data_IF_530531662730
#
_entry.id   IF_530531662730
#
_cell.length_a   1.000
_cell.length_b   1.000
_cell.length_c   1.000
_cell.angle_alpha   90.00
_cell.angle_beta   90.00
_cell.angle_gamma   90.00
#
_symmetry.space_group_name_H-M   'P 1'
#
loop_
_entity.id
_entity.type
_entity.pdbx_description
1 polymer ?
#
# COMPACT_ATOMS: atom_id res chain seq x y z
N UNK A 1 7.92 31.45 12.39
CA UNK A 1 7.26 29.67 12.28
C UNK A 1 6.89 29.81 10.47
N UNK A 2 8.10 29.12 9.96
CA UNK A 2 8.36 29.00 8.78
C UNK A 2 7.95 27.56 8.33
N UNK A 3 6.46 27.26 8.10
CA UNK A 3 6.23 25.83 8.01
C UNK A 3 6.12 25.17 6.94
N UNK A 4 6.31 26.20 5.56
CA UNK A 4 6.32 26.01 4.01
C UNK A 4 7.28 26.09 3.52
N UNK A 5 8.08 25.01 3.91
CA UNK A 5 9.13 25.01 2.45
C UNK A 5 8.81 24.01 0.85
N UNK A 6 8.61 25.46 0.48
CA UNK A 6 7.92 24.80 -0.74
C UNK A 6 8.92 23.82 -1.61
N UNK A 7 8.36 22.75 -2.02
CA UNK A 7 9.26 22.06 -2.77
C UNK A 7 9.72 22.55 -4.03
N UNK A 8 9.91 23.79 -4.80
CA UNK A 8 10.10 23.86 -5.86
C UNK A 8 11.43 25.31 -5.66
N UNK A 9 11.83 25.43 -4.24
CA UNK A 9 12.59 26.52 -3.51
C UNK A 9 12.25 27.58 -3.29
N UNK A 10 12.86 29.02 -2.68
CA UNK A 10 12.84 30.27 -2.21
C UNK A 10 11.93 30.71 -3.96
N UNK A 11 10.91 31.74 -3.43
CA UNK A 11 10.24 32.66 -4.59
C UNK A 11 10.92 32.74 -5.78
N UNK A 12 11.82 33.30 -5.14
CA UNK A 12 12.91 33.87 -6.88
C UNK A 12 13.25 32.70 -7.60
N UNK A 13 13.50 31.73 -7.39
CA UNK A 13 14.01 30.71 -7.66
C UNK A 13 13.04 29.63 -8.62
N UNK A 14 11.81 29.64 -7.92
CA UNK A 14 10.76 28.91 -8.14
C UNK A 14 10.22 28.43 -9.43
N UNK A 15 10.69 30.13 -10.32
CA UNK A 15 9.70 29.54 -11.46
C UNK A 15 11.11 28.72 -12.35
N UNK A 16 12.23 29.55 -12.32
CA UNK A 16 13.06 28.34 -12.77
C UNK A 16 13.38 26.90 -12.59
N UNK A 17 13.53 26.75 -11.67
CA UNK A 17 13.43 25.43 -10.55
C UNK A 17 11.93 24.63 -11.14
N UNK A 18 11.08 25.25 -11.42
CA UNK A 18 9.38 24.34 -12.17
C UNK A 18 10.28 24.22 -13.62
N UNK A 19 10.81 24.93 -14.21
CA UNK A 19 11.13 24.64 -15.91
C UNK A 19 12.42 23.52 -15.89
N UNK A 20 12.72 23.80 -15.11
CA UNK A 20 14.12 22.82 -15.25
C UNK A 20 13.82 21.34 -14.44
N UNK A 21 12.67 21.59 -13.72
CA UNK A 21 12.23 20.26 -13.07
C UNK A 21 12.72 20.03 -11.77
N UNK A 22 13.39 21.04 -10.87
CA UNK A 22 14.40 20.63 -9.80
C UNK A 22 13.12 21.10 -8.47
N UNK A 23 12.88 19.62 -7.88
CA UNK A 23 12.29 20.03 -6.74
C UNK A 23 12.82 19.44 -5.65
N UNK A 24 12.32 19.57 -4.24
CA UNK A 24 13.19 18.80 -3.09
C UNK A 24 12.23 18.39 -1.81
N UNK A 25 11.58 17.11 -1.71
CA UNK A 25 10.69 16.47 -0.90
C UNK A 25 11.80 16.06 0.36
N UNK A 26 12.49 16.69 0.51
CA UNK A 26 13.03 16.40 1.95
C UNK A 26 12.66 16.03 3.23
N UNK A 27 11.63 16.77 3.71
CA UNK A 27 10.68 16.09 4.43
C UNK A 27 9.70 14.93 4.35
N UNK A 28 9.71 14.13 3.03
CA UNK A 28 9.23 13.13 2.51
C UNK A 28 10.58 12.09 2.48
N UNK A 29 11.78 12.29 2.78
CA UNK A 29 13.19 11.60 2.07
C UNK A 29 12.70 9.70 3.26
N UNK A 30 12.04 10.00 4.05
CA UNK A 30 12.18 8.33 4.53
C UNK A 30 11.26 7.39 4.37
N UNK A 31 11.81 6.50 3.13
CA UNK A 31 11.30 5.48 2.54
C UNK A 31 10.38 3.99 3.42
N UNK A 32 11.24 4.41 4.58
CA UNK A 32 10.96 3.39 5.53
C UNK A 32 9.71 3.42 6.39
N UNK A 33 9.04 4.93 5.66
CA UNK A 33 7.72 5.32 6.80
C UNK A 33 6.15 5.13 5.65
N UNK A 34 5.49 4.15 5.05
CA UNK A 34 4.73 3.58 4.53
C UNK A 34 3.51 4.94 4.12
N UNK A 35 3.14 6.02 5.17
CA UNK A 35 2.59 6.98 4.71
C UNK A 35 3.48 8.28 4.05
N UNK A 36 4.49 8.12 4.83
CA UNK A 36 5.57 9.32 3.68
C UNK A 36 5.64 8.77 2.11
N UNK A 37 5.78 7.22 2.42
CA UNK A 37 6.62 6.92 0.63
C UNK A 37 5.10 7.55 -0.39
N UNK A 38 4.67 6.37 0.32
CA UNK A 38 2.70 7.16 -0.29
C UNK A 38 2.52 8.46 -0.72
N UNK A 39 2.56 9.37 0.15
CA UNK A 39 2.50 11.01 0.29
C UNK A 39 3.80 11.42 -1.03
N UNK A 40 4.86 10.51 -0.88
CA UNK A 40 6.18 11.21 -1.23
C UNK A 40 5.69 11.22 -3.18
N UNK A 41 5.06 9.65 -3.43
CA UNK A 41 4.64 9.25 -4.67
C UNK A 41 3.52 9.72 -5.21
N UNK A 42 2.94 10.28 -4.38
CA UNK A 42 1.82 11.05 -5.29
C UNK A 42 2.18 12.32 -5.40
N UNK A 43 2.55 12.95 -4.68
CA UNK A 43 3.12 14.43 -4.63
C UNK A 43 4.17 14.25 -6.13
N UNK A 44 4.88 13.73 -6.58
CA UNK A 44 5.48 13.49 -7.75
C UNK A 44 5.29 13.21 -8.88
N UNK A 45 3.63 12.06 -8.92
CA UNK A 45 2.90 12.30 -10.07
C UNK A 45 2.51 13.65 -10.19
N UNK A 46 1.66 14.22 -8.83
CA UNK A 46 1.20 15.60 -9.21
C UNK A 46 1.77 16.44 -9.87
N UNK A 47 3.41 17.16 -9.99
CA UNK A 47 3.74 17.92 -10.24
C UNK A 47 4.74 17.48 -11.33
N UNK A 48 4.33 16.61 -12.22
CA UNK A 48 5.24 16.20 -13.02
C UNK A 48 5.18 17.07 -13.92
N UNK A 49 6.65 16.97 -14.77
CA UNK A 49 6.63 18.53 -16.00
C UNK A 49 5.68 18.00 -16.76
N UNK A 50 5.15 16.53 -16.88
CA UNK A 50 4.70 16.52 -18.25
C UNK A 50 2.98 16.29 -17.72
N UNK A 51 2.37 17.54 -18.55
CA UNK A 51 1.13 17.28 -17.99
C UNK A 51 -0.36 16.03 -18.13
N UNK A 52 0.08 15.15 -19.17
CA UNK A 52 -0.15 13.74 -18.96
C UNK A 52 -0.24 13.13 -18.44
N UNK A 53 0.73 13.04 -17.68
CA UNK A 53 1.25 12.08 -16.67
C UNK A 53 0.58 12.44 -15.16
N UNK A 54 0.09 13.71 -15.22
CA UNK A 54 -0.90 14.12 -13.87
C UNK A 54 -2.29 13.56 -13.28
N UNK A 55 -2.50 13.08 -12.47
CA UNK A 55 -3.60 12.43 -11.81
C UNK A 55 -4.23 13.68 -12.07
N UNK A 56 -6.08 13.43 -12.29
CA UNK A 56 -6.89 13.86 -12.03
C UNK A 56 -7.46 14.10 -10.71
N UNK A 57 -8.08 14.84 -10.31
CA UNK A 57 -8.24 15.43 -9.13
C UNK A 57 -9.48 14.43 -8.23
N UNK A 58 -10.15 13.59 -9.13
CA UNK A 58 -11.23 12.61 -9.04
C UNK A 58 -9.35 11.14 -8.55
N UNK A 59 -8.99 10.57 -9.31
CA UNK A 59 -8.05 9.82 -8.93
C UNK A 59 -7.12 10.31 -7.71
N UNK A 60 -6.67 11.33 -7.86
CA UNK A 60 -6.12 12.10 -6.25
C UNK A 60 -6.98 11.85 -4.83
N UNK A 61 -8.07 12.06 -4.98
CA UNK A 61 -8.88 11.85 -3.83
C UNK A 61 -8.85 10.48 -3.68
N UNK A 62 -9.24 9.51 -4.69
CA UNK A 62 -9.28 7.97 -4.82
C UNK A 62 -7.82 7.54 -3.97
N UNK A 63 -7.07 8.17 -4.05
CA UNK A 63 -5.23 7.45 -3.66
C UNK A 63 -5.39 7.29 -2.14
N UNK A 64 -4.64 5.71 -1.98
CA UNK A 64 -4.88 4.76 -0.65
C UNK A 64 -3.95 5.96 0.55
N UNK A 65 -3.24 7.18 -0.39
CA UNK A 65 -2.81 8.02 1.45
C UNK A 65 -3.88 8.96 1.69
N UNK A 66 -5.12 8.73 1.58
CA UNK A 66 -6.02 9.12 2.06
C UNK A 66 -7.06 8.42 3.12
N UNK A 67 -6.85 7.27 2.66
CA UNK A 67 -7.96 5.74 3.23
C UNK A 67 -7.55 5.50 4.63
N UNK A 68 -8.44 5.62 5.25
CA UNK A 68 -8.69 5.02 7.14
C UNK A 68 -7.85 3.83 7.20
N UNK A 69 -7.38 3.50 8.24
CA UNK A 69 -6.76 2.01 8.51
C UNK A 69 -7.87 0.47 7.93
N UNK A 70 -8.71 1.63 8.69
CA UNK A 70 -10.20 -0.14 8.16
C UNK A 70 -10.45 0.03 6.55
N UNK A 71 -10.25 1.17 5.48
CA UNK A 71 -10.49 0.91 4.12
C UNK A 71 -9.18 0.16 3.99
N UNK A 72 -7.91 0.73 4.27
CA UNK A 72 -6.79 -0.18 3.98
C UNK A 72 -6.86 -2.08 4.50
N UNK A 73 -7.12 -2.35 5.30
CA UNK A 73 -7.11 -3.28 5.80
C UNK A 73 -8.74 -4.67 4.81
N UNK A 74 -9.50 -3.41 4.62
CA UNK A 74 -10.87 -4.15 3.46
C UNK A 74 -9.85 -4.19 2.71
N UNK A 75 -9.32 -3.29 1.62
CA UNK A 75 -8.50 -3.37 0.43
C UNK A 75 -8.01 -4.62 0.38
N UNK A 76 -6.75 -5.17 1.62
CA UNK A 76 -6.32 -5.93 1.53
C UNK A 76 -7.00 -7.60 1.67
N UNK A 77 -8.00 -7.29 1.94
CA UNK A 77 -8.86 -8.37 1.90
C UNK A 77 -9.29 -8.63 1.05
N UNK A 78 -10.24 -7.67 0.15
CA UNK A 78 -11.20 -7.76 -0.45
C UNK A 78 -10.35 -7.89 -2.65
N UNK A 79 -8.62 -8.07 -1.92
CA UNK A 79 -7.47 -7.68 -3.10
C UNK A 79 -7.22 -9.88 -3.12
N UNK A 80 -7.26 -10.06 -1.40
CA UNK A 80 -6.86 -11.35 -1.46
C UNK A 80 -7.66 -12.65 -1.98
N UNK A 81 -9.36 -11.74 -1.11
CA UNK A 81 -10.12 -12.82 -1.98
C UNK A 81 -10.77 -13.00 -3.77
N UNK A 82 -10.37 -11.96 -3.96
CA UNK A 82 -10.51 -11.79 -5.75
C UNK A 82 -9.63 -12.08 -6.52
N UNK A 83 -7.97 -12.49 -5.83
CA UNK A 83 -6.94 -13.33 -6.62
C UNK A 83 -6.65 -14.78 -5.95
N UNK A 84 -7.67 -14.89 -4.82
CA UNK A 84 -7.52 -16.88 -4.38
C UNK A 84 -7.90 -17.70 -5.51
N UNK A 85 -8.36 -17.53 -6.17
CA UNK A 85 -8.55 -18.91 -7.12
C UNK A 85 -7.72 -18.72 -8.86
N UNK A 86 -7.53 -17.38 -8.52
CA UNK A 86 -6.29 -17.26 -10.19
C UNK A 86 -5.82 -17.96 -10.44
N UNK A 87 -5.50 -18.51 -11.58
CA UNK A 87 -4.26 -19.49 -12.45
C UNK A 87 -2.99 -18.31 -11.78
N UNK A 88 -1.99 -19.49 -11.65
CA UNK A 88 -0.56 -18.58 -11.29
C UNK A 88 0.32 -17.32 -12.72
N UNK A 89 -0.71 -18.02 -14.25
CA UNK A 89 -0.34 -17.28 -15.41
C UNK A 89 -1.03 -16.30 -15.75
N UNK A 90 -2.26 -16.22 -14.48
CA UNK A 90 -3.21 -14.71 -14.82
C UNK A 90 -2.57 -13.26 -14.45
N UNK A 91 -2.60 -12.42 -15.91
CA UNK A 91 -2.01 -11.05 -16.05
C UNK A 91 -2.47 -10.37 -14.85
N UNK A 92 -3.40 -10.60 -13.69
CA UNK A 92 -3.18 -9.80 -12.78
C UNK A 92 -2.57 -10.03 -11.39
N UNK A 93 -2.36 -11.46 -11.77
CA UNK A 93 -1.37 -12.45 -10.62
C UNK A 93 0.11 -11.86 -11.23
N UNK A 94 0.29 -11.79 -12.53
CA UNK A 94 1.57 -11.85 -13.11
C UNK A 94 2.09 -10.40 -12.51
N UNK A 95 1.01 -9.34 -12.52
CA UNK A 95 1.31 -7.95 -12.25
C UNK A 95 1.10 -7.42 -10.94
N UNK A 96 0.43 -8.40 -10.21
CA UNK A 96 0.88 -8.11 -8.55
C UNK A 96 2.07 -8.96 -7.78
N UNK A 97 2.87 -10.01 -8.69
CA UNK A 97 4.39 -10.13 -8.52
C UNK A 97 5.17 -10.06 -9.01
N UNK A 98 4.90 -8.83 -9.83
CA UNK A 98 6.06 -7.90 -10.85
C UNK A 98 6.24 -6.89 -9.50
N UNK A 99 8.01 -7.17 -8.94
CA UNK A 99 9.05 -6.82 -8.06
C UNK A 99 8.69 -6.87 -7.04
N UNK A 100 7.94 -7.98 -6.93
CA UNK A 100 7.51 -8.61 -5.24
C UNK A 100 8.83 -8.77 -4.95
N UNK A 101 9.55 -9.31 -5.33
CA UNK A 101 11.04 -9.44 -4.24
C UNK A 101 11.66 -7.97 -3.62
N UNK A 102 11.41 -6.74 -4.31
CA UNK A 102 11.40 -5.79 -3.67
C UNK A 102 10.57 -5.04 -2.48
N UNK A 103 9.52 -5.36 -2.42
CA UNK A 103 8.29 -5.47 -1.85
C UNK A 103 8.36 -5.73 -0.33
N UNK A 104 8.76 -7.36 -0.71
CA UNK A 104 8.39 -8.59 -0.21
C UNK A 104 9.92 -8.72 0.66
N UNK A 105 11.18 -7.84 0.60
CA UNK A 105 12.19 -8.08 1.12
C UNK A 105 13.10 -9.60 0.66
N UNK A 106 12.91 -10.01 -0.60
CA UNK A 106 13.30 -11.32 -0.88
C UNK A 106 12.06 -12.16 -0.20
N UNK A 107 12.18 -12.45 1.43
CA UNK A 107 10.83 -13.59 1.88
C UNK A 107 10.26 -12.64 2.98
N UNK A 108 9.08 -12.42 2.83
CA UNK A 108 8.46 -11.71 3.88
C UNK A 108 8.13 -12.75 5.05
N UNK A 109 8.16 -13.92 5.32
CA UNK A 109 8.54 -14.68 6.42
C UNK A 109 9.62 -13.85 7.69
N UNK A 110 10.89 -13.89 6.90
CA UNK A 110 11.69 -13.12 7.91
C UNK A 110 11.86 -11.96 8.06
N UNK A 111 11.02 -11.17 8.14
CA UNK A 111 10.94 -10.49 8.21
C UNK A 111 9.54 -9.61 9.27
N UNK A 112 8.71 -10.79 9.67
CA UNK A 112 7.25 -10.95 10.49
C UNK A 112 8.16 -11.24 11.79
N UNK A 113 7.32 -11.14 12.84
CA UNK A 113 7.76 -11.62 14.36
C UNK A 113 7.53 -13.20 14.47
N UNK A 114 8.69 -13.85 15.13
CA UNK A 114 8.59 -15.26 15.54
C UNK A 114 7.26 -16.27 16.13
N UNK A 115 6.59 -15.38 16.70
CA UNK A 115 5.11 -15.89 17.12
C UNK A 115 4.36 -15.79 15.76
N UNK A 116 4.50 -14.81 14.96
CA UNK A 116 3.16 -15.11 13.72
C UNK A 116 3.91 -15.89 13.25
N UNK A 117 5.16 -16.02 12.86
CA UNK A 117 5.89 -17.38 11.56
C UNK A 117 5.64 -18.47 12.02
N UNK A 118 5.37 -19.01 13.72
CA UNK A 118 5.83 -19.91 14.17
C UNK A 118 3.92 -20.43 13.79
N UNK A 119 3.03 -19.34 14.01
CA UNK A 119 1.79 -19.61 13.76
C UNK A 119 1.51 -19.94 12.62
N UNK A 120 1.77 -19.10 11.49
CA UNK A 120 1.73 -19.27 10.09
C UNK A 120 2.26 -20.79 9.40
N UNK A 121 2.85 -21.49 10.28
CA UNK A 121 3.62 -22.82 10.36
C UNK A 121 2.49 -24.11 10.34
N UNK A 122 2.10 -23.95 11.08
CA UNK A 122 0.61 -24.79 12.02
C UNK A 122 -0.42 -25.05 10.72
N UNK A 123 -1.14 -24.43 10.14
CA UNK A 123 -2.43 -24.60 9.37
C UNK A 123 -1.81 -24.74 7.80
N UNK A 124 -1.56 -23.81 7.67
CA UNK A 124 -1.24 -23.58 5.98
C UNK A 124 0.58 -23.06 5.41
N UNK A 125 0.87 -23.94 4.16
CA UNK A 125 2.14 -23.55 3.59
C UNK A 125 2.02 -22.12 2.72
N UNK A 126 2.39 -21.52 3.55
CA UNK A 126 3.06 -19.94 2.56
C UNK A 126 4.39 -19.88 2.12
N UNK A 127 4.33 -19.82 0.54
CA UNK A 127 5.25 -19.31 -0.08
C UNK A 127 5.88 -17.73 0.67
N UNK A 128 6.94 -17.65 0.73
CA UNK A 128 7.76 -16.06 1.34
C UNK A 128 7.96 -15.27 0.23
N UNK A 129 8.12 -15.70 -1.00
CA UNK A 129 8.47 -14.99 -1.86
C UNK A 129 7.56 -14.54 -2.94
N UNK A 130 6.48 -15.31 -2.73
CA UNK A 130 4.63 -14.82 -3.51
C UNK A 130 4.25 -13.51 -2.73
N UNK A 131 3.89 -12.17 -3.00
CA UNK A 131 2.90 -11.24 -2.41
C UNK A 131 1.62 -11.73 -2.40
N UNK A 132 1.14 -12.60 -3.13
CA UNK A 132 -0.19 -13.29 -3.35
C UNK A 132 -0.40 -13.92 -1.59
N UNK A 133 0.47 -14.82 -1.41
CA UNK A 133 0.82 -15.50 -0.03
C UNK A 133 1.05 -14.74 1.30
N UNK A 134 1.25 -13.24 0.71
CA UNK A 134 1.66 -12.24 2.39
C UNK A 134 0.20 -11.74 2.25
N UNK A 135 -1.00 -11.67 1.30
CA UNK A 135 -2.28 -11.25 1.66
C UNK A 135 -2.91 -12.27 1.91
N UNK A 136 -3.21 -13.18 1.30
CA UNK A 136 -3.59 -14.42 1.76
C UNK A 136 -3.40 -14.97 4.13
N UNK A 137 -2.05 -14.49 3.94
CA UNK A 137 -1.73 -14.60 5.37
C UNK A 137 -2.64 -13.93 6.19
N UNK A 138 -2.07 -12.74 5.71
CA UNK A 138 -3.32 -11.10 6.48
C UNK A 138 -4.49 -11.47 6.38
N UNK A 139 -5.31 -11.54 5.65
CA UNK A 139 -6.49 -12.00 5.49
C UNK A 139 -7.02 -13.26 6.10
N UNK A 140 -6.18 -14.08 6.50
CA UNK A 140 -6.34 -15.74 7.29
C UNK A 140 -6.26 -15.09 8.52
N UNK A 141 -5.27 -14.27 9.14
CA UNK A 141 -5.26 -13.50 10.36
C UNK A 141 -6.08 -12.80 10.60
N UNK A 142 -6.44 -12.04 10.25
CA UNK A 142 -7.32 -11.28 10.47
C UNK A 142 -8.95 -12.16 10.04
N UNK A 143 -9.30 -12.95 9.89
CA UNK A 143 -10.48 -13.74 9.51
C UNK A 143 -10.39 -14.52 11.08
N UNK A 144 -9.44 -14.90 11.74
CA UNK A 144 -9.32 -15.92 12.56
C UNK A 144 -9.00 -15.07 14.18
N UNK A 145 -8.94 -13.51 13.96
CA UNK A 145 -8.38 -13.12 14.34
C UNK A 145 -8.82 -12.89 16.30
N UNK A 146 -9.74 -13.65 16.64
CA UNK A 146 -10.19 -14.08 17.43
C UNK A 146 -9.79 -15.35 18.14
N UNK A 147 -8.95 -16.32 17.38
CA UNK A 147 -8.82 -17.62 17.86
C UNK A 147 -7.38 -17.74 17.74
N UNK A 148 -6.87 -16.18 17.75
CA UNK A 148 -4.98 -16.28 17.88
C UNK A 148 -4.40 -16.52 19.31
N UNK A 149 -3.53 -17.49 19.28
CA UNK A 149 -2.85 -17.26 20.64
C UNK A 149 -2.48 -15.94 21.13
N UNK A 150 -2.51 -15.95 22.20
CA UNK A 150 -1.82 -14.41 23.45
C UNK A 150 -0.63 -13.54 22.78
N UNK A 151 0.21 -14.86 22.77
CA UNK A 151 1.45 -13.96 21.94
C UNK A 151 1.73 -13.58 20.47
N UNK A 152 0.24 -14.00 19.98
CA UNK A 152 0.33 -13.67 18.09
C UNK A 152 -0.71 -12.20 18.32
N UNK A 153 -1.58 -12.23 19.10
CA UNK A 153 -2.19 -11.18 19.37
C UNK A 153 -1.23 -9.89 19.94
N UNK A 154 -0.28 -10.12 20.87
CA UNK A 154 0.35 -9.34 21.44
C UNK A 154 1.10 -8.47 20.28
N UNK A 155 1.51 -9.42 19.59
CA UNK A 155 2.41 -8.76 18.29
C UNK A 155 1.95 -8.52 17.40
N UNK A 156 0.32 -8.25 16.93
CA UNK A 156 -0.16 -7.95 15.85
C UNK A 156 -0.92 -6.72 16.40
N UNK A 157 -0.93 -6.83 17.56
CA UNK A 157 -2.01 -5.79 17.84
C UNK A 157 -3.74 -5.68 17.45
N UNK A 158 -4.58 -4.90 18.06
CA UNK A 158 -5.87 -4.58 17.69
C UNK A 158 -6.25 -3.90 16.77
N UNK A 159 -7.55 -4.86 16.22
CA UNK A 159 -8.29 -4.69 14.94
C UNK A 159 -9.07 -3.38 14.78
N UNK A 160 -8.79 -2.69 13.40
CA UNK A 160 -7.57 -2.86 12.25
C UNK A 160 -6.44 -1.81 12.26
N UNK A 161 -6.41 -1.30 13.19
CA UNK A 161 -5.62 -0.13 13.21
C UNK A 161 -3.78 -0.61 13.58
N UNK A 162 -4.06 -1.27 14.83
CA UNK A 162 -2.37 -1.60 15.25
C UNK A 162 -1.89 -2.73 14.09
N UNK A 163 -3.43 -3.88 14.18
CA UNK A 163 -2.93 -4.96 12.90
C UNK A 163 -2.39 -4.56 11.59
N UNK A 164 -3.24 -3.52 10.61
CA UNK A 164 -2.35 -2.96 9.60
C UNK A 164 -1.51 -2.16 9.43
N UNK A 165 -0.95 -1.67 10.45
CA UNK A 165 0.48 -0.84 10.83
C UNK A 165 1.19 -1.56 11.14
N UNK A 166 1.25 -2.74 11.75
CA UNK A 166 2.33 -3.92 12.02
C UNK A 166 2.84 -4.68 10.39
N UNK A 167 1.80 -4.32 9.52
CA UNK A 167 2.20 -5.36 8.03
C UNK A 167 2.88 -4.30 7.36
N UNK A 168 2.15 -2.64 7.61
CA UNK A 168 3.14 -1.46 6.75
C UNK A 168 3.85 -1.44 6.99
N UNK A 169 4.21 -1.44 8.24
CA UNK A 169 5.90 -0.49 8.89
C UNK A 169 6.72 -1.94 8.80
N UNK A 170 6.73 -3.22 8.55
CA UNK A 170 7.66 -3.99 7.37
C UNK A 170 7.45 -4.27 5.82
N UNK A 171 6.68 -3.41 5.66
CA UNK A 171 6.43 -3.82 3.81
C UNK A 171 5.42 -2.08 3.47
N UNK A 172 7.01 -1.08 3.53
CA UNK A 172 5.86 0.14 3.59
C UNK A 172 5.45 0.39 2.28
N UNK A 173 5.82 -0.25 1.01
CA UNK A 173 5.71 -0.13 -0.05
C UNK A 173 4.44 -1.06 -0.62
N UNK A 174 3.95 -1.87 0.00
CA UNK A 174 2.75 -3.10 -0.14
C UNK A 174 1.46 -2.37 -0.39
N UNK A 175 1.32 -1.19 0.17
CA UNK A 175 -0.44 -0.97 -0.25
C UNK A 175 -0.56 -0.48 -1.46
N UNK A 176 0.19 0.48 -1.77
CA UNK A 176 1.05 1.49 -3.31
C UNK A 176 0.71 0.42 -4.04
N UNK A 177 1.97 -0.43 -4.26
CA UNK A 177 1.94 -1.15 -5.06
C UNK A 177 0.75 -2.38 -5.31
N UNK A 178 0.56 -2.96 -4.38
CA UNK A 178 -1.10 -4.17 -4.80
C UNK A 178 -2.02 -2.72 -5.26
N UNK A 179 -2.13 -1.38 -4.90
CA UNK A 179 -3.52 -0.56 -5.21
C UNK A 179 -2.93 -0.43 -6.74
N UNK A 180 -1.77 -0.31 -7.21
CA UNK A 180 -1.37 -0.27 -9.04
C UNK A 180 -1.42 -1.20 -9.57
N UNK A 181 -0.93 -2.66 -9.01
CA UNK A 181 -1.28 -3.79 -9.75
C UNK A 181 -2.74 -4.44 -9.98
N UNK A 182 -3.80 -3.60 -9.27
CA UNK A 182 -4.76 -4.01 -9.42
C UNK A 182 -5.73 -2.79 -9.85
N UNK A 183 -5.37 -1.69 -10.68
CA UNK A 183 -5.91 -0.90 -11.46
C UNK A 183 -6.84 -1.31 -12.89
N UNK A 184 -6.15 -2.95 -13.11
CA UNK A 184 -7.09 -3.61 -14.09
C UNK A 184 -8.77 -3.77 -13.73
N UNK A 185 -8.65 -4.11 -12.22
CA UNK A 185 -9.64 -4.63 -11.65
C UNK A 185 -10.68 -3.34 -11.06
N UNK A 186 -10.40 -2.08 -12.25
CA UNK A 186 -10.80 -0.97 -10.76
C UNK A 186 -12.06 -0.64 -11.07
N UNK A 187 -12.79 -1.30 -12.30
CA UNK A 187 -14.00 -1.18 -12.64
C UNK A 187 -15.35 -2.13 -11.92
N UNK A 188 -14.57 -3.57 -11.12
CA UNK A 188 -15.41 -4.33 -10.92
C UNK A 188 -16.21 -4.16 -9.55
N UNK A 189 -17.56 -4.60 -9.49
CA UNK A 189 -17.97 -3.96 -8.36
C UNK A 189 -17.34 -4.23 -7.20
N UNK A 190 -16.33 -5.28 -6.28
CA UNK A 190 -15.93 -5.07 -5.27
C UNK A 190 -14.78 -4.15 -4.88
N UNK A 191 -13.79 -3.79 -6.21
CA UNK A 191 -12.99 -2.91 -5.81
C UNK A 191 -13.22 -1.52 -6.37
N UNK A 192 -14.20 -1.36 -6.95
CA UNK A 192 -14.70 -0.09 -7.63
C UNK A 192 -14.58 1.12 -6.53
N UNK A 193 -14.62 0.82 -5.23
CA UNK A 193 -15.23 1.88 -3.96
C UNK A 193 -13.37 2.24 -3.85
N UNK A 194 -12.34 1.85 -4.20
CA UNK A 194 -10.97 1.74 -3.92
C UNK A 194 -10.89 3.09 -5.39
N UNK A 195 -11.43 2.76 -7.01
CA UNK A 195 -10.56 3.80 -7.56
C UNK A 195 -11.50 4.82 -7.62
N UNK A 196 -12.50 4.85 -7.62
CA UNK A 196 -13.55 6.05 -8.15
C UNK A 196 -14.15 6.53 -6.57
N UNK A 197 -13.70 8.26 -6.31
CA UNK A 197 -14.11 8.56 -5.37
C UNK A 197 -15.74 9.11 -6.04
N UNK A 198 -16.81 8.60 -5.48
CA UNK A 198 -18.06 9.15 -5.38
C UNK A 198 -18.72 10.14 -4.41
N UNK A 199 -18.59 10.98 -4.58
CA UNK A 199 -19.35 12.61 -4.24
C UNK A 199 -20.67 12.30 -3.63
N UNK A 200 -20.70 12.06 -2.66
CA UNK A 200 -22.08 12.06 -1.83
C UNK A 200 -22.24 13.11 -2.15
N UNK A 201 -23.38 13.82 -2.64
CA UNK A 201 -24.20 14.92 -2.65
C UNK A 201 -25.29 14.57 -1.54
N UNK A 202 -25.10 15.64 0.02
CA UNK A 202 -25.93 15.92 0.97
C UNK A 202 -27.31 16.47 0.17
#
# INVERSE_FOLDING_TARGET
MNKFKIWFGDSIRRQSNIVMNQFKLDKLSNPYNTETYMQKVLIEQMISKEPSLRPKTKEVLANPVFWSKAKTLQFLQDVSDRIEKLDPSDQILVNLEKNASIILKNNWKTHICEPLQNDLRKFRQYNGVFLRDLLRAIRNKKHHYRELPPEVLKSLGTLPDEFVCYFTSRFPKLILHVYEAMQCCSEEPMLDVYYHFKEHHF
#
